data_IF_717939606348
#
_entry.id   IF_717939606348
#
_cell.length_a   1.000
_cell.length_b   1.000
_cell.length_c   1.000
_cell.angle_alpha   90.00
_cell.angle_beta   90.00
_cell.angle_gamma   90.00
#
_symmetry.space_group_name_H-M   'P 1'
#
loop_
_entity.id
_entity.type
_entity.pdbx_description
1 polymer ?
#
# COMPACT_ATOMS: atom_id res chain seq x y z
N UNK A 1 7.34 -14.70 -8.35
CA UNK A 1 8.36 -13.76 -8.10
C UNK A 1 7.57 -12.88 -7.72
N UNK A 2 8.75 -12.05 -7.10
CA UNK A 2 8.29 -11.36 -6.10
C UNK A 2 7.36 -10.22 -6.62
N UNK A 3 6.29 -9.27 -7.13
CA UNK A 3 6.19 -8.52 -7.29
C UNK A 3 6.38 -7.53 -6.78
N UNK A 4 7.87 -6.50 -7.14
CA UNK A 4 8.14 -5.12 -7.06
C UNK A 4 7.05 -3.99 -6.87
N UNK A 5 7.42 -3.74 -5.66
CA UNK A 5 6.77 -2.65 -5.21
C UNK A 5 7.30 -1.37 -5.20
N UNK A 6 7.09 0.11 -5.68
CA UNK A 6 7.48 0.76 -5.73
C UNK A 6 7.09 2.19 -4.83
N UNK A 7 7.61 2.59 -3.90
CA UNK A 7 6.85 4.14 -3.57
C UNK A 7 7.22 5.21 -3.85
N UNK A 8 5.61 5.96 -4.10
CA UNK A 8 5.80 7.08 -4.98
C UNK A 8 5.37 7.77 -4.23
N UNK A 9 4.99 8.01 -3.39
CA UNK A 9 4.49 9.31 -1.93
C UNK A 9 4.26 8.69 -0.91
N UNK A 10 4.47 9.83 0.33
CA UNK A 10 4.24 9.60 1.51
C UNK A 10 3.82 10.89 1.74
N UNK A 11 2.90 10.60 2.34
CA UNK A 11 2.25 12.06 3.14
C UNK A 11 2.22 11.46 4.81
N UNK A 12 2.47 12.50 5.37
CA UNK A 12 1.89 12.79 6.74
C UNK A 12 0.59 13.46 6.98
N UNK A 13 -0.59 13.34 7.99
CA UNK A 13 -1.42 13.47 8.03
C UNK A 13 -1.45 13.54 9.28
N UNK A 14 -2.81 14.42 10.23
CA UNK A 14 -2.70 14.20 11.47
C UNK A 14 -3.46 12.31 12.08
N UNK A 15 -4.10 11.72 11.03
CA UNK A 15 -4.17 10.65 11.19
C UNK A 15 -3.14 9.60 11.27
N UNK A 16 -2.37 9.55 10.62
CA UNK A 16 -1.34 8.45 10.10
C UNK A 16 -0.65 9.23 8.79
N UNK A 17 0.07 8.20 8.40
CA UNK A 17 1.16 8.06 7.26
C UNK A 17 0.08 7.35 5.92
N UNK A 18 0.21 7.81 4.88
CA UNK A 18 -0.03 7.99 3.20
C UNK A 18 0.85 7.67 2.87
N UNK A 19 0.58 5.92 2.61
CA UNK A 19 1.75 5.89 1.43
C UNK A 19 1.05 5.07 0.19
N UNK A 20 1.38 5.46 -0.35
CA UNK A 20 1.18 5.26 -2.54
C UNK A 20 2.15 4.53 -2.69
N UNK A 21 1.83 3.54 -3.66
CA UNK A 21 2.89 2.35 -3.81
C UNK A 21 2.23 1.87 -5.36
N UNK A 22 3.34 1.66 -6.56
CA UNK A 22 2.92 1.71 -7.51
C UNK A 22 3.32 -0.25 -7.86
N UNK A 23 2.71 -0.82 -8.25
CA UNK A 23 3.24 -2.16 -8.48
C UNK A 23 3.44 -2.02 -9.73
N UNK A 24 4.43 -3.14 -10.14
CA UNK A 24 4.89 -3.18 -11.59
C UNK A 24 4.49 -3.69 -12.88
N UNK A 25 2.92 -4.19 -12.63
CA UNK A 25 1.84 -4.07 -13.26
C UNK A 25 1.12 -2.89 -13.60
N UNK A 26 1.58 -1.54 -12.78
CA UNK A 26 1.60 -0.63 -13.02
C UNK A 26 0.03 0.69 -12.19
N UNK A 27 -0.11 -0.59 -11.64
CA UNK A 27 -1.29 -0.62 -10.39
C UNK A 27 -1.02 0.67 -9.17
N UNK A 28 -1.93 1.17 -8.81
CA UNK A 28 -1.55 2.34 -7.48
C UNK A 28 -2.33 2.29 -6.50
N UNK A 29 -1.61 1.23 -5.04
CA UNK A 29 -1.90 0.97 -3.92
C UNK A 29 -1.94 2.03 -3.13
N UNK A 30 -2.96 2.30 -2.16
CA UNK A 30 -2.59 3.34 -1.11
C UNK A 30 -2.92 2.82 0.58
N UNK A 31 -1.97 2.94 0.98
CA UNK A 31 -2.20 2.24 1.85
C UNK A 31 -1.78 3.65 3.71
N UNK A 32 -3.01 3.45 4.21
CA UNK A 32 -3.04 4.56 5.74
C UNK A 32 -2.40 3.86 6.78
N UNK A 33 -1.07 4.25 7.17
CA UNK A 33 -0.92 3.17 8.16
C UNK A 33 -1.41 4.59 9.55
N UNK A 34 -2.06 4.50 10.88
CA UNK A 34 -2.57 5.09 11.40
C UNK A 34 -1.38 5.31 12.83
N UNK A 35 -1.34 6.45 13.50
CA UNK A 35 -0.63 6.82 14.34
C UNK A 35 -0.60 6.06 16.20
N UNK A 36 -2.17 5.59 15.55
CA UNK A 36 -2.82 5.02 17.22
C UNK A 36 -2.89 3.61 16.59
N UNK A 37 -3.61 2.64 17.47
CA UNK A 37 -4.06 1.34 17.41
C UNK A 37 -5.00 0.86 16.50
N UNK A 38 -5.30 1.84 15.82
CA UNK A 38 -6.36 1.67 14.26
C UNK A 38 -5.61 1.12 13.65
N UNK A 39 -6.56 -0.03 12.71
CA UNK A 39 -6.21 -1.04 11.79
C UNK A 39 -5.65 -0.01 10.73
N UNK A 40 -4.30 -0.74 9.74
CA UNK A 40 -4.00 -0.38 8.48
C UNK A 40 -5.30 -0.47 7.35
N UNK A 41 -5.73 0.72 7.06
CA UNK A 41 -6.71 0.75 5.80
C UNK A 41 -5.74 0.42 4.87
N UNK A 42 -5.95 -0.32 3.42
CA UNK A 42 -5.69 -0.49 1.85
C UNK A 42 -6.72 -0.33 1.35
N UNK A 43 -6.05 0.34 0.08
CA UNK A 43 -7.20 0.43 -1.20
C UNK A 43 -6.72 0.40 -2.61
N UNK A 44 -7.01 -0.03 -3.54
CA UNK A 44 -6.34 -0.80 -4.42
C UNK A 44 -5.43 -1.65 -4.54
N UNK A 45 -5.96 -2.46 -4.12
CA UNK A 45 -4.67 -3.85 -3.85
C UNK A 45 -4.75 -4.37 -5.44
N UNK A 46 -3.29 -4.69 -5.56
CA UNK A 46 -2.82 -5.52 -7.04
C UNK A 46 -3.54 -6.65 -6.58
N UNK A 47 -3.89 -7.52 -7.14
CA UNK A 47 -4.56 -8.50 -8.12
C UNK A 47 -3.13 -9.54 -7.79
N UNK A 48 -1.89 -9.36 -8.22
CA UNK A 48 -0.75 -9.87 -8.30
C UNK A 48 -0.19 -9.31 -7.18
N UNK A 49 -0.39 -8.90 -6.29
CA UNK A 49 0.14 -8.90 -4.76
C UNK A 49 0.10 -9.74 -3.76
N UNK A 50 -1.77 -10.29 -4.43
CA UNK A 50 -2.15 -11.52 -3.21
C UNK A 50 -2.11 -12.72 -3.98
N UNK A 51 -1.65 -13.20 -4.89
CA UNK A 51 -1.19 -14.31 -5.14
C UNK A 51 -0.04 -15.19 -4.58
N UNK A 52 0.31 -14.85 -3.90
CA UNK A 52 1.02 -15.74 -2.79
C UNK A 52 0.71 -16.22 -1.58
N UNK A 53 -0.60 -17.20 -1.65
CA UNK A 53 -0.71 -17.95 -0.33
C UNK A 53 -1.24 -18.95 -0.95
N UNK A 54 -0.95 -19.76 -1.87
CA UNK A 54 -1.16 -21.05 -1.79
C UNK A 54 -0.36 -22.03 -0.96
#
# INVERSE_FOLDING_TARGET
MTQHSTLVSRHITSEGVVLWTRCECGRLRMDLVPHGDAPRLTAGPCPHAAGDRR
#
